data_IF_351699162893
#
_entry.id   IF_351699162893
#
_cell.length_a   1.000
_cell.length_b   1.000
_cell.length_c   1.000
_cell.angle_alpha   90.00
_cell.angle_beta   90.00
_cell.angle_gamma   90.00
#
_symmetry.space_group_name_H-M   'P 1'
#
loop_
_entity.id
_entity.type
_entity.pdbx_description
1 polymer ?
#
# COMPACT_ATOMS: atom_id res chain seq x y z
N UNK A 1 -20.99 -7.41 11.70
CA UNK A 1 -20.61 -6.19 11.26
C UNK A 1 -19.63 -6.96 10.75
N UNK A 2 -19.50 -6.86 9.28
CA UNK A 2 -17.75 -7.91 8.57
C UNK A 2 -17.13 -7.02 8.73
N UNK A 3 -15.35 -7.44 9.34
CA UNK A 3 -14.48 -6.45 9.26
C UNK A 3 -13.84 -6.11 8.36
N UNK A 4 -14.82 -4.96 7.36
CA UNK A 4 -14.40 -4.89 5.83
C UNK A 4 -12.68 -4.66 6.09
N UNK A 5 -11.79 -5.06 5.48
CA UNK A 5 -10.78 -5.08 5.22
C UNK A 5 -10.19 -3.87 4.81
N UNK A 6 -9.74 -2.97 5.70
CA UNK A 6 -10.04 -1.01 4.51
C UNK A 6 -8.54 -1.04 4.10
N UNK A 7 -8.52 -0.59 3.07
CA UNK A 7 -7.92 0.03 2.02
C UNK A 7 -7.31 1.46 2.11
N UNK A 8 -5.85 1.61 1.91
CA UNK A 8 -5.29 2.63 1.56
C UNK A 8 -4.78 2.11 0.39
N UNK A 9 -5.35 3.90 -0.27
CA UNK A 9 -4.40 3.87 -2.16
C UNK A 9 -3.26 4.89 -1.86
N UNK A 10 -2.37 4.22 -2.31
CA UNK A 10 -0.49 5.01 -2.17
C UNK A 10 -0.67 5.72 -3.53
N UNK A 11 -0.20 6.49 -4.09
CA UNK A 11 0.73 6.99 -5.13
C UNK A 11 1.74 6.64 -5.29
N UNK A 12 2.36 5.25 -6.47
CA UNK A 12 3.73 5.40 -6.53
C UNK A 12 4.23 5.95 -7.72
N UNK A 13 5.09 6.30 -7.22
CA UNK A 13 6.24 7.77 -8.05
C UNK A 13 7.69 6.42 -8.79
N UNK A 14 7.23 5.72 -9.76
CA UNK A 14 8.48 5.27 -10.16
C UNK A 14 9.74 5.70 -10.67
N UNK A 15 10.17 7.44 -10.66
CA UNK A 15 11.13 7.53 -11.04
C UNK A 15 12.48 7.57 -9.12
N UNK A 16 11.57 7.96 -8.47
CA UNK A 16 11.61 7.71 -7.09
C UNK A 16 11.82 6.49 -6.75
N UNK A 17 10.77 5.52 -6.95
CA UNK A 17 10.41 4.38 -6.35
C UNK A 17 10.00 5.26 -4.67
N UNK A 18 8.98 6.25 -5.21
CA UNK A 18 8.39 6.48 -3.70
C UNK A 18 7.01 6.35 -3.27
N UNK A 19 6.38 5.66 -2.57
CA UNK A 19 4.70 5.46 -2.19
C UNK A 19 4.50 7.07 -1.47
N UNK A 20 3.52 7.29 -1.86
CA UNK A 20 2.81 8.79 -1.05
C UNK A 20 0.93 8.36 -1.04
N UNK A 21 1.33 8.16 0.27
CA UNK A 21 -0.37 8.08 0.49
C UNK A 21 -1.31 9.09 0.43
N UNK A 22 -2.79 8.74 -0.34
CA UNK A 22 -3.81 9.87 -1.30
C UNK A 22 -5.11 9.52 -0.35
N UNK A 23 -5.13 8.32 -0.46
CA UNK A 23 -6.40 7.63 0.74
C UNK A 23 -6.24 6.59 1.42
N UNK A 24 -7.26 6.56 2.76
CA UNK A 24 -7.29 6.01 3.69
C UNK A 24 -8.82 5.81 4.30
N UNK A 25 -9.12 4.45 4.52
CA UNK A 25 -9.82 3.87 5.52
C UNK A 25 -11.27 3.55 4.04
N UNK A 26 -10.85 3.01 3.40
CA UNK A 26 -11.73 2.62 1.76
C UNK A 26 -12.11 1.39 1.77
N UNK A 27 -13.47 1.00 1.49
CA UNK A 27 -14.03 -0.47 1.18
C UNK A 27 -12.83 -1.15 0.10
N UNK A 28 -13.15 -2.21 -0.46
CA UNK A 28 -12.26 -2.25 -1.74
C UNK A 28 -12.47 -2.28 -2.61
N UNK A 29 -13.96 -1.88 -2.89
CA UNK A 29 -14.36 -1.36 -3.79
C UNK A 29 -14.28 0.25 -4.15
N UNK A 30 -14.07 0.77 -2.93
CA UNK A 30 -13.78 2.17 -3.08
C UNK A 30 -12.25 2.57 -3.33
N UNK A 31 -11.55 1.62 -3.06
CA UNK A 31 -9.88 1.77 -3.16
C UNK A 31 -9.69 0.99 -4.97
N UNK A 32 -10.75 0.26 -5.41
CA UNK A 32 -10.24 -0.40 -6.16
C UNK A 32 -10.76 1.16 -7.24
N UNK A 33 -11.85 1.58 -7.63
CA UNK A 33 -12.25 2.71 -8.45
C UNK A 33 -11.75 3.98 -8.18
N UNK A 34 -11.10 4.54 -6.58
CA UNK A 34 -9.88 5.18 -7.29
C UNK A 34 -8.53 4.58 -7.86
N UNK A 35 -7.96 3.44 -7.34
CA UNK A 35 -6.73 3.20 -8.36
C UNK A 35 -7.00 3.35 -10.00
N UNK A 36 -8.36 2.73 -10.41
CA UNK A 36 -8.78 3.19 -11.54
C UNK A 36 -8.57 4.49 -12.43
N UNK A 37 -9.49 5.23 -11.59
CA UNK A 37 -9.61 7.12 -11.69
C UNK A 37 -7.70 7.65 -12.07
N UNK A 38 -7.17 7.29 -10.72
CA UNK A 38 -6.01 7.86 -11.20
C UNK A 38 -5.20 7.00 -12.19
N UNK A 39 -5.33 6.03 -12.88
CA UNK A 39 -5.05 5.54 -13.65
C UNK A 39 -5.19 5.89 -15.03
N UNK A 40 -6.71 6.23 -14.92
CA UNK A 40 -6.92 7.29 -16.32
C UNK A 40 -6.31 8.71 -16.20
N UNK A 41 -5.91 8.86 -15.24
CA UNK A 41 -4.93 10.33 -15.33
C UNK A 41 -3.13 9.75 -15.37
N UNK A 42 -2.79 8.71 -15.39
CA UNK A 42 -1.52 8.13 -15.91
C UNK A 42 -1.08 8.03 -14.51
N UNK A 43 -1.23 8.06 -13.65
CA UNK A 43 -0.75 7.93 -12.11
C UNK A 43 -0.82 6.85 -11.40
N UNK A 44 0.55 6.37 -11.52
CA UNK A 44 0.15 5.18 -10.86
C UNK A 44 -0.01 5.09 -8.95
N UNK A 45 -0.76 4.00 -9.15
CA UNK A 45 -1.49 3.62 -7.65
C UNK A 45 -1.55 2.24 -7.05
N UNK A 46 -1.22 1.69 -6.03
CA UNK A 46 -1.04 0.90 -5.35
C UNK A 46 -2.12 0.91 -3.97
N UNK A 47 -2.92 -0.46 -4.00
CA UNK A 47 -3.69 -0.92 -2.87
C UNK A 47 -2.85 -1.75 -1.81
N UNK A 48 -3.01 -0.78 -0.39
CA UNK A 48 -2.42 -1.60 0.64
C UNK A 48 -3.57 -1.87 1.53
N UNK A 49 -3.40 -3.09 2.23
CA UNK A 49 -4.42 -3.45 3.18
C UNK A 49 -3.92 -3.07 4.41
N UNK A 50 -5.08 -2.42 4.98
CA UNK A 50 -5.02 -1.80 6.62
C UNK A 50 -5.76 -2.68 7.86
N UNK A 51 -4.96 -3.18 8.54
CA UNK A 51 -5.39 -4.04 9.71
C UNK A 51 -5.94 -2.93 10.74
N UNK A 52 -6.53 -1.88 10.66
CA UNK A 52 -7.45 -1.66 11.48
C UNK A 52 -8.00 0.25 10.98
N UNK A 53 -8.88 0.47 11.09
CA UNK A 53 -9.38 1.75 11.10
C UNK A 53 -8.60 3.01 11.92
N UNK A 54 -7.80 3.58 10.79
CA UNK A 54 -6.89 4.99 10.89
C UNK A 54 -7.65 5.69 11.99
N UNK A 55 -7.74 6.51 13.01
CA UNK A 55 -7.99 7.82 13.89
C UNK A 55 -7.70 9.02 13.22
N UNK A 56 -7.60 9.55 11.73
CA UNK A 56 -6.85 10.40 11.68
C UNK A 56 -8.01 10.76 10.41
N UNK A 57 -8.58 12.11 10.08
CA UNK A 57 -9.32 12.59 8.69
C UNK A 57 -8.73 12.34 7.73
N UNK A 58 -7.52 12.83 8.19
CA UNK A 58 -6.81 13.34 6.84
C UNK A 58 -5.46 12.19 6.70
N UNK A 59 -5.49 11.29 5.39
CA UNK A 59 -4.45 10.56 4.83
C UNK A 59 -3.11 11.24 4.78
N UNK A 60 -2.93 12.48 4.49
CA UNK A 60 -1.55 13.27 5.03
C UNK A 60 -1.10 13.25 6.17
N UNK A 61 -2.04 13.51 7.18
CA UNK A 61 -1.54 13.86 8.24
C UNK A 61 -1.71 11.95 8.95
N UNK A 62 -1.97 10.97 8.09
CA UNK A 62 -2.21 9.89 9.08
C UNK A 62 -0.67 9.29 9.14
N UNK A 63 0.14 8.88 10.74
CA UNK A 63 0.90 7.90 10.71
C UNK A 63 1.50 7.28 10.13
N UNK A 64 0.04 6.50 10.75
CA UNK A 64 0.34 5.00 10.05
C UNK A 64 -0.11 4.59 8.26
N UNK A 65 -0.24 5.68 7.71
CA UNK A 65 -0.07 5.41 6.63
C UNK A 65 0.84 5.78 5.85
N UNK A 66 1.84 7.10 6.69
CA UNK A 66 2.99 7.55 5.94
C UNK A 66 3.97 6.25 6.54
N UNK A 67 3.98 6.02 7.28
CA UNK A 67 5.42 4.62 7.61
C UNK A 67 4.85 3.43 7.04
N UNK A 68 3.79 3.28 6.68
CA UNK A 68 3.04 2.05 5.48
C UNK A 68 4.15 2.35 4.25
N UNK A 69 3.59 3.68 3.77
CA UNK A 69 4.28 4.53 2.26
C UNK A 69 5.86 4.37 2.65
N UNK A 70 6.77 4.76 3.90
CA UNK A 70 7.80 5.20 3.54
C UNK A 70 8.36 3.33 3.71
N UNK A 71 7.55 2.52 4.64
CA UNK A 71 8.56 1.08 4.24
C UNK A 71 8.41 0.16 2.94
N UNK A 72 7.06 0.27 2.35
CA UNK A 72 7.40 0.51 1.16
C UNK A 72 8.04 0.80 0.08
N UNK A 73 8.23 2.27 0.55
CA UNK A 73 9.51 2.68 -0.59
C UNK A 73 10.86 2.58 -0.40
N UNK A 74 11.27 2.09 1.02
CA UNK A 74 12.51 1.79 1.58
C UNK A 74 12.44 0.01 0.91
N UNK A 75 11.34 -0.65 0.57
CA UNK A 75 11.42 -2.02 0.21
C UNK A 75 12.11 -1.81 -1.09
N UNK A 76 10.71 -1.72 -1.78
CA UNK A 76 11.35 -0.94 -3.31
C UNK A 76 12.82 -0.78 -3.71
N UNK A 77 13.27 0.21 -2.88
CA UNK A 77 14.34 0.49 -2.92
C UNK A 77 15.80 -0.04 -3.02
N UNK A 78 15.39 -0.70 -1.49
CA UNK A 78 16.02 -2.20 -1.22
C UNK A 78 15.97 -2.99 -2.16
N UNK A 79 15.81 -3.47 -3.14
CA UNK A 79 15.42 -4.79 -3.82
C UNK A 79 15.24 -5.70 -3.63
N UNK A 80 15.14 -5.80 -1.78
CA UNK A 80 14.45 -6.84 -0.36
C UNK A 80 13.22 -7.24 -0.93
N UNK A 81 13.27 -8.17 -2.35
CA UNK A 81 11.72 -8.79 -2.20
C UNK A 81 12.33 -10.10 -0.75
N UNK A 82 11.11 -9.88 0.00
CA UNK A 82 11.41 -10.90 0.84
C UNK A 82 11.06 -11.86 -0.21
N UNK A 83 11.86 -12.90 -0.84
CA UNK A 83 11.44 -14.25 -1.70
C UNK A 83 11.15 -14.91 -0.62
N UNK A 84 9.90 -15.24 -0.49
CA UNK A 84 9.14 -16.43 0.49
C UNK A 84 10.41 -17.11 0.35
N UNK A 85 11.12 -17.79 1.07
CA UNK A 85 11.27 -19.11 1.53
C UNK A 85 11.62 -19.48 0.28
N UNK A 86 13.51 -20.28 0.18
CA UNK A 86 14.31 -21.44 0.18
C UNK A 86 13.62 -22.50 0.76
N UNK A 87 12.99 -23.29 0.37
CA UNK A 87 12.76 -24.49 1.27
C UNK A 87 13.45 -25.44 1.28
N UNK A 88 14.64 -25.64 2.85
CA UNK A 88 15.83 -26.29 3.10
C UNK A 88 14.80 -27.98 3.42
N UNK A 89 14.99 -28.72 1.77
CA UNK A 89 14.90 -29.87 2.01
C UNK A 89 16.58 -30.65 2.04
N UNK A 90 17.10 -30.67 2.80
CA UNK A 90 17.95 -31.55 3.00
C UNK A 90 17.17 -32.95 3.40
N UNK A 91 17.26 -33.74 2.61
CA UNK A 91 16.56 -35.25 2.97
C UNK A 91 17.08 -36.33 2.00
N UNK A 92 18.04 -37.19 2.05
CA UNK A 92 18.37 -38.28 2.32
C UNK A 92 18.99 -39.26 0.55
#
# INVERSE_FOLDING_TARGET
MTEENLRAVLRVDEKTKTFTPIAHNLSAEKAEAKVNELKTEDVQAQVLEQTSRHKGRSVKSCELCKNAAENLSQKATTGLVEEEDPEPESGQ
#
